data_IF_587532965059
#
_entry.id   IF_587532965059
#
_cell.length_a   1.000
_cell.length_b   1.000
_cell.length_c   1.000
_cell.angle_alpha   90.00
_cell.angle_beta   90.00
_cell.angle_gamma   90.00
#
_symmetry.space_group_name_H-M   'P 1'
#
loop_
_entity.id
_entity.type
_entity.pdbx_description
1 polymer ?
#
# COMPACT_ATOMS: atom_id res chain seq x y z
N UNK A 1 -7.98 -7.99 21.16
CA UNK A 1 -7.46 -7.12 20.89
C UNK A 1 -7.13 -6.69 19.13
N UNK A 2 -7.73 -5.44 18.83
CA UNK A 2 -7.75 -4.75 17.58
C UNK A 2 -6.21 -4.86 17.44
N UNK A 3 -6.22 -5.50 16.13
CA UNK A 3 -4.50 -6.02 15.69
C UNK A 3 -4.77 -4.60 14.90
N UNK A 4 -4.64 -3.47 15.16
CA UNK A 4 -4.32 -2.22 13.94
C UNK A 4 -3.30 -3.23 12.79
N UNK A 5 -3.97 -3.43 11.73
CA UNK A 5 -3.43 -3.67 10.56
C UNK A 5 -2.56 -2.66 10.30
N UNK A 6 -0.97 -3.22 10.52
CA UNK A 6 -0.09 -2.07 10.00
C UNK A 6 -0.16 -1.75 8.76
N UNK A 7 -0.17 -0.55 8.51
CA UNK A 7 -0.64 0.01 7.14
C UNK A 7 0.31 -0.23 5.88
N UNK A 8 1.70 -1.08 6.52
CA UNK A 8 2.82 -1.76 5.35
C UNK A 8 2.68 -3.08 4.75
N UNK A 9 1.55 -3.67 5.86
CA UNK A 9 1.25 -5.29 5.55
C UNK A 9 -0.24 -5.15 4.77
N UNK A 10 0.17 -6.11 3.69
CA UNK A 10 -1.13 -6.58 2.92
C UNK A 10 -2.26 -7.15 3.48
N UNK A 11 -3.28 -6.64 3.92
CA UNK A 11 -4.79 -7.23 4.67
C UNK A 11 -5.45 -8.28 3.92
N UNK A 12 -4.74 -8.81 2.74
CA UNK A 12 -5.59 -9.81 2.11
C UNK A 12 -4.35 -11.17 2.65
N UNK A 13 -3.34 -11.28 2.28
CA UNK A 13 -2.27 -12.40 2.79
C UNK A 13 -0.96 -12.21 3.89
N UNK A 14 -0.98 -11.04 4.47
CA UNK A 14 -0.37 -10.73 5.96
C UNK A 14 1.16 -10.04 5.09
N UNK A 15 1.50 -10.44 3.96
CA UNK A 15 2.81 -10.07 2.81
C UNK A 15 3.40 -8.25 3.32
N UNK A 16 4.48 -7.67 3.44
CA UNK A 16 4.49 -6.57 3.34
C UNK A 16 4.21 -6.10 2.37
N UNK A 17 3.78 -4.85 1.59
CA UNK A 17 3.65 -4.19 0.76
C UNK A 17 4.38 -2.99 0.28
N UNK A 18 4.81 -3.09 -0.90
CA UNK A 18 6.31 -2.72 -1.86
C UNK A 18 5.59 -1.22 -1.76
N UNK A 19 6.39 -0.26 -1.44
CA UNK A 19 6.59 2.04 -1.64
C UNK A 19 7.14 1.80 -2.69
N UNK A 20 6.16 2.35 -3.57
CA UNK A 20 6.75 2.84 -4.84
C UNK A 20 5.65 4.56 -5.03
N UNK A 21 6.95 5.34 -5.86
CA UNK A 21 6.56 6.82 -6.17
C UNK A 21 5.88 6.99 -7.33
N UNK A 22 4.53 7.18 -7.51
CA UNK A 22 4.61 6.99 -8.78
C UNK A 22 4.33 8.46 -9.61
N UNK A 23 3.94 9.81 -8.83
CA UNK A 23 4.45 10.98 -9.62
C UNK A 23 4.56 11.89 -8.08
N UNK A 24 5.49 12.10 -7.91
CA UNK A 24 6.03 13.11 -7.00
C UNK A 24 5.88 14.57 -6.98
N UNK A 25 5.03 15.10 -7.71
CA UNK A 25 4.78 16.60 -8.20
C UNK A 25 3.25 16.65 -7.36
N UNK A 26 2.45 15.21 -7.86
CA UNK A 26 1.41 15.16 -7.00
C UNK A 26 0.97 14.28 -5.52
N UNK A 27 1.93 14.01 -4.92
CA UNK A 27 2.21 13.36 -4.22
C UNK A 27 1.47 12.09 -4.14
N UNK A 28 1.68 10.92 -5.64
CA UNK A 28 1.18 10.02 -5.79
C UNK A 28 2.00 8.91 -5.68
N UNK A 29 1.41 8.07 -4.80
CA UNK A 29 1.84 6.92 -3.92
C UNK A 29 1.57 5.59 -4.03
N UNK A 30 1.90 4.57 -4.30
CA UNK A 30 1.61 3.01 -4.42
C UNK A 30 2.20 2.41 -3.34
N UNK A 31 1.40 1.77 -2.85
CA UNK A 31 1.53 0.42 -1.86
C UNK A 31 0.82 -1.25 -2.60
N UNK A 32 1.99 -1.64 -3.26
CA UNK A 32 1.93 -2.97 -3.98
C UNK A 32 2.28 -4.34 -3.10
N UNK A 33 1.35 -5.17 -3.36
CA UNK A 33 1.35 -6.48 -2.46
C UNK A 33 2.15 -7.33 -3.94
N UNK A 34 3.72 -7.53 -3.59
CA UNK A 34 4.14 -8.97 -4.82
C UNK A 34 3.21 -10.28 -4.93
N UNK A 35 2.73 -10.68 -4.06
CA UNK A 35 2.51 -12.19 -3.76
C UNK A 35 0.92 -11.88 -4.30
N UNK A 36 0.10 -10.90 -3.99
CA UNK A 36 -1.33 -11.42 -4.26
C UNK A 36 -2.11 -10.38 -5.31
N UNK A 37 -1.28 -9.34 -5.73
CA UNK A 37 -1.38 -8.32 -6.58
C UNK A 37 -2.28 -6.91 -5.90
N UNK A 38 -2.56 -7.27 -4.92
CA UNK A 38 -3.02 -6.10 -4.28
C UNK A 38 -2.33 -4.17 -4.65
N UNK A 39 -3.02 -3.09 -5.03
CA UNK A 39 -2.55 -2.25 -5.25
C UNK A 39 -3.71 -1.21 -4.49
N UNK A 40 -2.71 -0.46 -3.65
CA UNK A 40 -3.52 0.80 -3.06
C UNK A 40 -3.09 2.02 -3.07
N UNK A 41 -2.87 3.47 -3.94
CA UNK A 41 -2.76 4.14 -4.44
C UNK A 41 -3.00 5.39 -2.90
N UNK A 42 -2.71 6.64 -2.98
CA UNK A 42 -3.11 8.13 -2.24
C UNK A 42 -3.80 8.35 -3.59
N UNK A 43 -5.04 8.98 -3.53
CA UNK A 43 -5.94 9.48 -4.27
C UNK A 43 -5.70 10.87 -3.70
N UNK A 44 -5.31 11.71 -4.77
CA UNK A 44 -5.11 13.29 -4.56
C UNK A 44 -6.61 13.67 -4.39
N UNK A 45 -6.81 14.82 -3.48
CA UNK A 45 -7.89 15.52 -2.88
C UNK A 45 -8.22 16.70 -3.85
#
# INVERSE_FOLDING_TARGET
MSTSLDPLTCPTCGDPLRFEILDDERFLVAWSCVNCGLIRTTEPV
#
